data_IF_734933557011
#
_entry.id   IF_734933557011
#
_cell.length_a   1.000
_cell.length_b   1.000
_cell.length_c   1.000
_cell.angle_alpha   90.00
_cell.angle_beta   90.00
_cell.angle_gamma   90.00
#
_symmetry.space_group_name_H-M   'P 1'
#
loop_
_entity.id
_entity.type
_entity.pdbx_description
1 polymer ?
#
# COMPACT_ATOMS: atom_id res chain seq x y z
N UNK A 1 -0.42 9.24 -20.47
CA UNK A 1 -0.95 8.39 -20.22
C UNK A 1 0.41 7.59 -19.20
N UNK A 2 -0.36 7.00 -18.28
CA UNK A 2 0.65 6.61 -16.88
C UNK A 2 0.71 5.32 -16.92
N UNK A 3 1.83 4.52 -16.42
CA UNK A 3 2.10 3.23 -16.84
C UNK A 3 1.24 2.54 -15.19
N UNK A 4 0.63 1.37 -14.82
CA UNK A 4 0.29 0.90 -13.72
C UNK A 4 1.22 1.04 -12.26
N UNK A 5 2.61 1.18 -12.94
CA UNK A 5 3.37 1.02 -11.70
C UNK A 5 4.81 2.10 -12.15
N UNK A 6 4.07 3.13 -12.28
CA UNK A 6 4.57 4.84 -12.16
C UNK A 6 4.21 5.17 -10.75
N UNK A 7 5.09 5.96 -9.81
CA UNK A 7 4.49 6.52 -8.39
C UNK A 7 3.19 7.40 -8.91
N UNK A 8 2.22 7.33 -7.85
CA UNK A 8 1.31 8.45 -7.63
C UNK A 8 2.18 10.08 -7.87
N UNK A 9 1.49 10.62 -8.58
CA UNK A 9 1.89 12.10 -8.76
C UNK A 9 0.68 13.13 -7.99
N UNK A 10 1.15 14.31 -7.35
CA UNK A 10 0.74 15.13 -6.67
C UNK A 10 -0.83 15.05 -7.37
N UNK A 11 -0.89 15.88 -8.35
CA UNK A 11 -2.44 15.51 -9.54
C UNK A 11 -3.33 14.56 -8.89
N UNK A 12 -2.94 12.80 -8.90
CA UNK A 12 -3.71 12.06 -8.48
C UNK A 12 -4.40 12.18 -6.64
N UNK A 13 -3.21 12.76 -5.85
CA UNK A 13 -3.62 12.98 -4.26
C UNK A 13 -4.54 14.14 -4.44
N UNK A 14 -4.20 15.62 -5.36
CA UNK A 14 -5.21 16.55 -5.56
C UNK A 14 -6.70 16.28 -5.94
N UNK A 15 -6.73 15.10 -6.67
CA UNK A 15 -7.97 14.73 -7.43
C UNK A 15 -8.39 13.98 -6.38
N UNK A 16 -7.62 13.21 -5.57
CA UNK A 16 -8.34 12.35 -4.56
C UNK A 16 -9.02 13.23 -3.18
N UNK A 17 -8.34 14.09 -2.69
CA UNK A 17 -8.19 15.28 -2.02
C UNK A 17 -9.30 15.94 -1.85
N UNK A 18 -9.51 16.61 -3.22
CA UNK A 18 -10.92 17.18 -3.61
C UNK A 18 -12.35 16.23 -3.91
N UNK A 19 -11.84 15.01 -4.23
CA UNK A 19 -12.90 14.12 -4.38
C UNK A 19 -13.43 14.17 -2.67
N UNK A 20 -12.54 13.51 -1.79
CA UNK A 20 -12.86 13.14 -0.25
C UNK A 20 -13.28 14.21 0.20
N UNK A 21 -13.48 15.71 -0.08
CA UNK A 21 -13.48 16.87 0.78
C UNK A 21 -14.92 17.12 0.45
N UNK A 22 -15.51 15.95 -1.08
CA UNK A 22 -17.10 16.42 -0.98
C UNK A 22 -17.67 15.26 -0.38
N UNK A 23 -17.17 14.41 0.64
CA UNK A 23 -17.87 12.58 0.27
C UNK A 23 -18.18 12.31 1.50
N UNK A 24 -17.78 13.61 2.73
CA UNK A 24 -17.72 13.02 4.29
C UNK A 24 -16.43 11.87 4.81
N UNK A 25 -16.29 12.29 6.06
CA UNK A 25 -14.79 12.41 6.69
C UNK A 25 -13.87 10.96 6.87
N UNK A 26 -14.63 9.84 6.41
CA UNK A 26 -14.14 8.45 6.82
C UNK A 26 -13.97 8.12 5.46
N UNK A 27 -12.78 7.66 4.57
CA UNK A 27 -12.19 7.17 3.70
C UNK A 27 -11.07 6.61 3.52
N UNK A 28 -10.80 5.39 2.56
CA UNK A 28 -9.80 4.48 1.98
C UNK A 28 -9.53 4.71 0.23
N UNK A 29 -8.28 5.41 0.05
CA UNK A 29 -7.48 5.22 -0.78
C UNK A 29 -6.35 4.39 -0.56
N UNK A 30 -6.67 3.21 -1.86
CA UNK A 30 -5.64 2.31 -2.17
C UNK A 30 -5.17 2.69 -3.89
N UNK A 31 -3.91 2.02 -4.19
CA UNK A 31 -3.18 1.60 -5.81
C UNK A 31 -2.24 0.66 -5.33
N UNK A 32 -2.81 0.04 -6.45
CA UNK A 32 -2.26 -1.07 -7.07
C UNK A 32 -1.01 -0.57 -7.76
N UNK A 33 0.62 -1.06 -7.41
CA UNK A 33 1.50 -0.48 -8.29
C UNK A 33 2.40 -1.72 -8.70
N UNK A 34 2.65 -1.39 -10.01
CA UNK A 34 3.11 -2.92 -10.67
C UNK A 34 2.65 -4.22 -10.92
N UNK A 35 3.21 -5.40 -11.53
CA UNK A 35 2.47 -6.93 -12.15
C UNK A 35 2.35 -7.48 -10.94
N UNK A 36 2.74 -7.59 -9.88
CA UNK A 36 2.28 -8.28 -8.66
C UNK A 36 1.66 -7.31 -7.59
N UNK A 37 0.71 -6.42 -7.88
CA UNK A 37 0.27 -5.74 -6.98
C UNK A 37 -1.42 -6.05 -6.73
N UNK A 38 -1.74 -7.26 -8.05
CA UNK A 38 -2.77 -8.12 -7.86
C UNK A 38 -4.34 -7.04 -8.12
N UNK A 39 -4.16 -5.85 -9.38
CA UNK A 39 -4.79 -4.93 -10.15
C UNK A 39 -6.04 -5.54 -10.60
N UNK A 40 -7.31 -5.74 -10.16
CA UNK A 40 -8.62 -6.41 -11.08
C UNK A 40 -9.86 -5.23 -9.92
N UNK A 41 -10.43 -4.40 -10.98
CA UNK A 41 -11.56 -3.66 -10.29
C UNK A 41 -12.49 -4.56 -9.71
N UNK A 42 -13.03 -4.06 -8.31
CA UNK A 42 -13.90 -4.65 -7.34
C UNK A 42 -14.09 -3.97 -6.46
N UNK A 43 -15.28 -3.67 -5.99
CA UNK A 43 -15.84 -3.11 -4.78
C UNK A 43 -15.76 -3.58 -3.63
N UNK A 44 -15.38 -3.17 -2.61
CA UNK A 44 -15.34 -3.88 -1.09
C UNK A 44 -15.29 -2.74 0.05
N UNK A 45 -16.54 -2.87 1.53
CA UNK A 45 -16.55 -2.06 2.01
C UNK A 45 -15.71 -2.80 3.23
N UNK A 46 -15.44 -1.60 4.29
CA UNK A 46 -13.97 -1.71 5.31
C UNK A 46 -14.19 -2.77 6.61
N UNK A 47 -13.70 -3.03 7.43
CA UNK A 47 -13.25 -3.85 8.61
C UNK A 47 -11.85 -3.01 9.46
N UNK A 48 -12.17 -3.14 10.51
CA UNK A 48 -11.23 -2.06 11.58
C UNK A 48 -10.13 -2.71 11.95
N UNK A 49 -8.81 -2.92 10.98
CA UNK A 49 -7.43 -3.34 11.36
C UNK A 49 -6.86 -2.02 11.81
N UNK A 50 -7.30 -0.41 11.42
CA UNK A 50 -6.82 0.81 11.74
C UNK A 50 -6.68 0.74 13.40
N UNK A 51 -7.24 0.14 14.47
CA UNK A 51 -7.13 0.38 15.89
C UNK A 51 -5.72 0.21 16.53
N UNK A 52 -4.95 -0.11 15.56
CA UNK A 52 -3.73 -0.31 16.21
C UNK A 52 -2.29 0.78 16.19
N UNK A 53 -2.64 1.86 15.49
CA UNK A 53 -1.73 2.93 15.56
C UNK A 53 -2.16 4.01 16.36
N UNK A 54 -2.95 3.79 17.46
CA UNK A 54 -3.66 5.23 18.03
C UNK A 54 -2.82 5.02 19.48
N UNK A 55 -1.29 4.85 19.43
CA UNK A 55 -0.20 4.98 20.68
C UNK A 55 1.03 5.13 19.39
N UNK A 56 1.23 5.99 18.82
CA UNK A 56 2.26 6.05 17.54
C UNK A 56 2.32 7.23 17.24
N UNK A 57 3.03 8.22 17.62
CA UNK A 57 3.39 9.54 16.93
C UNK A 57 3.25 9.67 15.00
N UNK A 58 3.19 11.16 15.39
CA UNK A 58 2.71 11.23 13.47
C UNK A 58 3.69 11.44 12.97
N UNK A 59 3.73 11.20 11.57
CA UNK A 59 4.91 11.70 10.91
C UNK A 59 5.89 10.64 10.96
N UNK A 60 6.14 9.67 12.13
CA UNK A 60 6.90 8.32 12.06
C UNK A 60 6.57 7.33 11.53
N UNK A 61 7.84 6.85 10.27
CA UNK A 61 7.54 5.30 10.25
C UNK A 61 7.89 4.39 10.82
N UNK A 62 6.98 3.59 10.93
CA UNK A 62 7.43 2.42 11.94
C UNK A 62 6.47 1.14 11.45
N UNK A 63 6.32 0.13 12.38
CA UNK A 63 5.53 -1.42 11.79
C UNK A 63 4.68 -1.29 12.91
N UNK A 64 3.81 -2.10 12.64
CA UNK A 64 2.76 -2.89 12.99
C UNK A 64 2.98 -4.42 13.61
N UNK A 65 3.40 -4.60 14.83
CA UNK A 65 3.92 -6.09 15.20
C UNK A 65 3.55 -7.18 14.88
N UNK A 66 1.87 -7.07 14.58
CA UNK A 66 1.01 -8.07 13.87
C UNK A 66 1.51 -8.96 12.34
N UNK A 67 1.92 -7.93 11.81
CA UNK A 67 2.12 -7.92 10.40
C UNK A 67 3.66 -8.73 10.16
N UNK A 68 3.19 -9.93 9.94
CA UNK A 68 4.77 -10.93 9.59
C UNK A 68 5.33 -10.84 8.09
N UNK A 69 5.41 -9.71 7.83
CA UNK A 69 5.50 -9.37 6.51
C UNK A 69 6.43 -7.36 6.78
N UNK A 70 7.40 -7.47 5.45
CA UNK A 70 8.08 -5.80 5.36
C UNK A 70 6.97 -5.10 5.15
N UNK A 71 6.48 -3.70 5.73
CA UNK A 71 5.32 -2.58 5.67
C UNK A 71 6.40 -1.72 5.75
N UNK A 72 5.51 -0.53 5.52
CA UNK A 72 6.11 1.11 5.49
C UNK A 72 4.75 1.62 6.38
N UNK A 73 4.78 2.25 7.46
CA UNK A 73 3.27 2.76 7.87
C UNK A 73 3.88 4.16 8.37
N UNK A 74 3.19 4.98 8.32
CA UNK A 74 2.89 6.54 8.70
C UNK A 74 2.04 6.99 9.80
N UNK A 75 1.82 7.55 11.01
CA UNK A 75 0.00 7.97 11.51
C UNK A 75 0.49 9.24 11.23
N UNK A 76 -0.90 9.47 10.46
CA UNK A 76 -1.23 10.91 9.55
C UNK A 76 -1.56 12.07 10.90
N UNK A 77 -1.17 13.39 10.46
CA UNK A 77 -1.13 14.42 11.30
C UNK A 77 -2.91 14.78 10.86
N UNK A 78 -3.79 14.70 12.03
CA UNK A 78 -5.46 15.30 11.41
C UNK A 78 -5.41 16.64 10.75
N UNK A 79 -6.63 16.21 10.02
CA UNK A 79 -6.82 17.28 9.76
C UNK A 79 -7.04 19.12 10.55
N UNK A 80 -6.37 19.80 10.00
CA UNK A 80 -6.11 20.97 10.70
C UNK A 80 -8.02 22.27 10.03
N UNK A 81 -7.86 22.79 11.00
CA UNK A 81 -8.82 24.11 10.41
C UNK A 81 -8.98 24.75 9.07
N UNK A 82 -7.55 25.31 8.95
CA UNK A 82 -7.24 25.59 7.88
C UNK A 82 -6.48 24.91 6.75
N UNK A 83 -6.76 23.84 6.98
CA UNK A 83 -6.15 22.72 5.35
C UNK A 83 -6.82 22.75 4.74
N UNK A 84 -6.45 23.11 3.43
CA UNK A 84 -7.58 23.00 2.08
C UNK A 84 -7.56 21.84 1.64
N UNK A 85 -8.20 21.56 0.56
CA UNK A 85 -7.80 20.42 -0.03
C UNK A 85 -6.64 19.68 -1.13
N UNK A 86 -5.68 21.56 -1.35
CA UNK A 86 -4.71 21.39 -1.82
C UNK A 86 -3.42 21.02 -0.65
N UNK A 87 -3.66 21.70 0.46
CA UNK A 87 -2.33 21.62 1.43
C UNK A 87 -2.22 20.17 1.90
N UNK A 88 -3.38 20.00 2.26
CA UNK A 88 -3.59 18.17 2.75
C UNK A 88 -3.03 17.26 1.40
N UNK A 89 -3.05 17.87 0.07
CA UNK A 89 -2.53 16.92 -0.91
C UNK A 89 -1.12 17.09 -1.49
N UNK A 90 -0.66 18.25 -1.22
CA UNK A 90 0.96 18.64 -0.73
C UNK A 90 1.05 17.57 0.68
N UNK A 91 0.96 17.90 1.84
CA UNK A 91 1.28 17.13 3.10
C UNK A 91 1.03 15.65 2.64
N UNK A 92 0.05 14.83 2.34
CA UNK A 92 -0.15 13.35 1.77
C UNK A 92 0.89 13.03 0.51
N UNK A 93 1.29 14.11 -0.40
CA UNK A 93 1.79 13.53 -1.77
C UNK A 93 3.41 13.58 -0.77
N UNK A 94 4.04 14.76 -0.05
CA UNK A 94 5.22 14.62 0.73
C UNK A 94 5.48 12.87 1.65
N UNK A 95 4.35 12.50 2.22
CA UNK A 95 4.39 11.69 3.46
C UNK A 95 4.68 10.03 1.96
N UNK A 96 3.95 10.56 1.38
CA UNK A 96 4.13 9.22 0.22
C UNK A 96 5.34 9.40 -0.40
N UNK A 97 5.98 10.23 -0.84
CA UNK A 97 7.22 10.16 -1.13
C UNK A 97 8.40 9.55 0.05
N UNK A 98 8.16 9.98 0.91
CA UNK A 98 8.84 9.57 2.03
C UNK A 98 9.17 8.30 2.32
N UNK A 99 8.10 7.84 2.30
CA UNK A 99 7.43 6.39 2.22
C UNK A 99 8.07 5.18 1.64
N UNK A 100 8.18 6.02 -0.29
CA UNK A 100 8.44 5.20 -0.98
C UNK A 100 10.05 5.19 -1.26
N UNK A 101 10.48 6.08 -0.91
CA UNK A 101 12.04 6.13 -0.53
C UNK A 101 12.45 5.69 0.21
N UNK A 102 11.92 5.46 1.44
CA UNK A 102 12.40 4.63 2.73
C UNK A 102 12.11 3.20 2.04
N UNK A 103 10.71 3.05 1.72
CA UNK A 103 11.21 1.28 1.06
C UNK A 103 11.94 1.04 -0.27
N UNK A 104 12.23 1.63 -0.67
CA UNK A 104 13.09 1.88 -1.95
C UNK A 104 14.12 1.34 -1.82
N UNK A 105 15.02 1.98 -0.76
CA UNK A 105 16.09 2.15 -0.26
C UNK A 105 16.19 0.81 0.47
N UNK A 106 15.18 0.37 1.41
CA UNK A 106 15.55 -0.81 2.03
C UNK A 106 15.24 -2.20 1.23
N UNK A 107 14.33 -2.39 -0.06
CA UNK A 107 14.12 -3.04 -0.72
C UNK A 107 15.30 -3.65 -1.62
N UNK A 108 16.10 -2.55 -1.63
CA UNK A 108 17.80 -3.12 -2.62
C UNK A 108 18.28 -3.89 -2.11
N UNK A 109 18.28 -4.15 -0.46
CA UNK A 109 18.97 -5.02 0.46
C UNK A 109 18.50 -6.55 -0.07
N UNK A 110 16.77 -6.59 -0.18
CA UNK A 110 16.29 -7.75 -0.24
C UNK A 110 16.29 -8.16 -1.80
N UNK A 111 16.09 -7.20 -2.77
CA UNK A 111 15.83 -7.13 -4.45
C UNK A 111 17.11 -6.92 -5.04
N UNK A 112 18.59 -7.51 -4.73
CA UNK A 112 19.43 -6.62 -5.25
C UNK A 112 19.35 -5.44 -6.72
N UNK A 113 19.13 -6.37 -7.45
CA UNK A 113 18.60 -6.06 -8.98
C UNK A 113 17.22 -5.00 -9.11
N UNK A 114 17.04 -4.25 -7.95
CA UNK A 114 16.40 -3.18 -8.07
C UNK A 114 17.60 -1.92 -8.09
N UNK A 115 18.72 -2.34 -8.25
CA UNK A 115 19.76 -1.14 -8.24
C UNK A 115 19.70 -1.05 -9.72
N UNK A 116 19.44 0.35 -10.03
CA UNK A 116 20.04 0.26 -11.82
C UNK A 116 21.46 -0.27 -12.39
N UNK A 117 21.69 -1.02 -13.10
CA UNK A 117 23.48 -1.62 -13.52
C UNK A 117 24.23 0.34 -14.00
N UNK A 118 25.40 0.20 -13.31
CA UNK A 118 25.99 1.73 -13.55
C UNK A 118 26.42 1.84 -14.84
N UNK A 119 26.13 0.84 -15.77
CA UNK A 119 26.02 1.62 -17.19
C UNK A 119 24.70 2.25 -17.87
N UNK A 120 23.99 2.27 -17.11
CA UNK A 120 22.67 3.08 -17.75
C UNK A 120 21.74 2.16 -18.76
N UNK A 121 22.25 0.83 -19.02
CA UNK A 121 21.51 -0.05 -19.88
C UNK A 121 20.36 -1.32 -19.49
N UNK A 122 19.53 -0.44 -19.77
CA UNK A 122 18.29 -1.20 -19.08
C UNK A 122 18.27 -2.58 -19.98
N UNK A 123 18.76 -3.41 -19.60
CA UNK A 123 18.17 -4.77 -20.28
C UNK A 123 16.88 -5.11 -20.05
N UNK A 124 15.87 -4.35 -20.71
CA UNK A 124 14.35 -4.72 -20.91
C UNK A 124 13.50 -5.24 -20.21
N UNK A 125 14.01 -5.52 -19.40
CA UNK A 125 13.18 -5.65 -17.91
C UNK A 125 13.98 -4.72 -16.75
N UNK A 126 12.88 -3.52 -16.82
CA UNK A 126 12.36 -2.57 -15.97
C UNK A 126 12.07 -3.50 -14.61
N UNK A 127 13.32 -3.69 -13.77
CA UNK A 127 12.90 -4.66 -12.10
C UNK A 127 12.24 -3.48 -11.29
N UNK A 128 10.77 -3.50 -11.93
CA UNK A 128 9.91 -2.12 -10.91
C UNK A 128 9.62 -3.46 -9.89
N UNK A 129 9.41 -3.09 -8.41
CA UNK A 129 9.25 -3.02 -6.99
C UNK A 129 7.76 -2.59 -7.16
N UNK A 130 6.77 -3.94 -7.35
CA UNK A 130 5.17 -4.06 -7.23
C UNK A 130 5.56 -3.87 -5.48
N UNK A 131 4.40 -2.63 -5.12
CA UNK A 131 3.64 -2.35 -3.78
C UNK A 131 1.92 -2.05 -3.98
N UNK A 132 1.54 -2.42 -3.00
CA UNK A 132 0.51 -1.78 -2.59
C UNK A 132 0.61 -0.48 -1.42
N UNK A 133 -0.27 0.47 -1.76
CA UNK A 133 -0.47 1.52 -1.34
C UNK A 133 -1.78 1.77 -0.92
N UNK A 134 -1.93 1.90 0.48
CA UNK A 134 -3.22 2.30 1.29
C UNK A 134 -3.08 3.27 1.87
N UNK A 135 -4.21 4.38 1.96
CA UNK A 135 -4.23 5.30 2.69
C UNK A 135 -5.57 6.14 3.64
N UNK A 136 -5.66 6.34 4.51
CA UNK A 136 -6.54 6.88 5.52
C UNK A 136 -6.70 8.01 5.93
N UNK A 137 -7.67 8.53 7.06
CA UNK A 137 -7.82 9.77 7.28
C UNK A 137 -6.32 10.06 8.13
N UNK A 138 -6.09 8.90 8.93
CA UNK A 138 -5.19 8.70 10.12
C UNK A 138 -3.53 8.03 9.45
N UNK A 139 -4.17 7.06 8.58
CA UNK A 139 -3.06 6.18 8.18
C UNK A 139 -2.51 6.11 6.21
N UNK A 140 -1.21 6.19 6.31
CA UNK A 140 -0.15 5.38 5.22
C UNK A 140 0.37 4.61 5.17
N UNK A 141 -0.14 3.28 4.34
CA UNK A 141 0.62 2.49 4.24
C UNK A 141 1.37 1.67 3.12
N UNK A 142 2.31 1.42 3.09
CA UNK A 142 2.79 0.67 2.10
C UNK A 142 3.54 -0.54 2.33
N UNK A 143 2.78 -1.58 1.10
CA UNK A 143 3.40 -3.21 1.55
C UNK A 143 4.10 -3.65 0.19
N UNK A 144 5.31 -3.79 -0.14
CA UNK A 144 6.21 -4.48 -1.36
C UNK A 144 5.77 -5.23 -1.06
N UNK A 145 5.06 -5.63 -2.75
CA UNK A 145 4.76 -7.49 -3.05
C UNK A 145 5.66 -8.37 -3.80
N UNK A 146 5.69 -9.55 -3.93
CA UNK A 146 6.38 -10.31 -4.51
C UNK A 146 5.53 -11.28 -5.35
N UNK A 147 4.18 -11.68 -4.84
CA UNK A 147 3.69 -12.60 -5.67
C UNK A 147 1.98 -11.61 -5.74
N UNK A 148 1.23 -11.79 -7.08
CA UNK A 148 -0.18 -11.68 -6.91
C UNK A 148 -1.38 -12.00 -6.09
N UNK A 149 -1.10 -13.70 -5.88
CA UNK A 149 -1.88 -14.40 -5.56
C UNK A 149 -0.52 -15.19 -4.42
N UNK A 150 -1.94 -15.78 -3.33
CA UNK A 150 -0.98 -17.46 -2.57
C UNK A 150 -2.42 -18.03 -2.59
N UNK A 151 -2.01 -19.56 -2.75
CA UNK A 151 -3.14 -20.44 -2.42
C UNK A 151 -4.28 -20.43 -3.57
N UNK A 152 -4.32 -19.57 -4.27
CA UNK A 152 -5.44 -19.58 -5.77
C UNK A 152 -5.84 -18.23 -4.88
N UNK A 153 -5.67 -17.40 -4.27
CA UNK A 153 -6.64 -16.40 -3.60
C UNK A 153 -5.79 -15.15 -4.22
N UNK A 154 -6.14 -14.39 -5.27
CA UNK A 154 -5.81 -13.21 -5.64
C UNK A 154 -5.81 -11.63 -4.51
N UNK A 155 -4.74 -11.71 -4.39
CA UNK A 155 -4.30 -10.33 -2.84
C UNK A 155 -4.06 -9.05 -3.62
N UNK A 156 -5.05 -8.33 -3.55
CA UNK A 156 -4.53 -6.57 -4.07
C UNK A 156 -4.54 -5.95 -2.31
N UNK A 157 -4.51 -4.51 -2.96
CA UNK A 157 -4.33 -3.18 -1.54
C UNK A 157 -5.05 -3.37 -0.29
N UNK A 158 -6.84 -4.12 -1.06
CA UNK A 158 -7.54 -4.05 -0.05
C UNK A 158 -7.40 -5.33 1.52
N UNK A 159 -6.57 -6.28 0.59
CA UNK A 159 -6.20 -7.72 0.96
C UNK A 159 -5.55 -7.24 2.65
N UNK A 160 -4.13 -5.92 2.44
CA UNK A 160 -3.48 -5.79 3.29
C UNK A 160 -4.59 -4.78 4.02
N UNK A 161 -5.68 -4.07 3.61
CA UNK A 161 -6.26 -3.31 4.79
C UNK A 161 -7.20 -4.36 5.51
N UNK A 162 -7.05 -5.46 5.56
CA UNK A 162 -7.92 -6.17 6.21
C UNK A 162 -9.43 -6.92 5.15
N UNK A 163 -9.71 -6.53 4.47
CA UNK A 163 -10.64 -7.16 3.27
C UNK A 163 -9.69 -7.90 2.10
N UNK A 164 -9.54 -9.73 3.23
CA UNK A 164 -9.80 -10.78 2.05
C UNK A 164 -11.21 -10.86 1.44
N UNK A 165 -11.29 -10.93 0.13
CA UNK A 165 -12.36 -11.21 -0.41
C UNK A 165 -12.22 -13.05 -0.72
N UNK A 166 -12.84 -13.97 0.02
CA UNK A 166 -12.64 -15.60 -0.90
C UNK A 166 -14.42 -14.88 -1.96
N UNK A 167 -13.87 -15.46 -3.19
CA UNK A 167 -14.46 -15.30 -4.28
C UNK A 167 -15.24 -17.01 -4.77
N UNK A 168 -14.05 -17.79 -3.91
CA UNK A 168 -15.28 -19.11 -3.99
C UNK A 168 -15.46 -20.06 -2.60
N UNK A 169 -16.28 -21.01 -2.32
CA UNK A 169 -16.13 -21.59 -0.86
C UNK A 169 -14.49 -22.16 -0.61
N UNK A 170 -14.01 -22.74 -2.03
CA UNK A 170 -12.46 -23.38 -2.21
C UNK A 170 -11.01 -22.56 -1.22
N UNK A 171 -11.75 -21.21 -2.10
CA UNK A 171 -11.00 -19.88 -1.50
C UNK A 171 -11.35 -19.37 0.34
N UNK A 172 -12.74 -19.61 0.88
CA UNK A 172 -12.96 -19.53 1.63
C UNK A 172 -12.01 -20.57 2.58
N UNK A 173 -11.88 -21.56 2.67
CA UNK A 173 -11.43 -22.58 3.20
C UNK A 173 -9.75 -22.95 3.39
N UNK A 174 -9.50 -21.82 2.23
CA UNK A 174 -7.94 -21.97 1.83
C UNK A 174 -7.40 -21.03 2.86
N UNK A 175 -7.86 -19.63 3.07
CA UNK A 175 -8.04 -18.87 4.11
C UNK A 175 -7.87 -18.99 5.56
N UNK A 176 -9.02 -19.93 5.30
CA UNK A 176 -9.46 -20.56 7.50
C UNK A 176 -8.02 -21.71 7.76
N UNK A 177 -7.58 -22.23 6.74
CA UNK A 177 -6.62 -23.51 6.73
C UNK A 177 -5.27 -22.74 6.89
N UNK A 178 -4.69 -22.04 6.50
CA UNK A 178 -3.59 -20.87 6.28
C UNK A 178 -3.70 -19.80 7.35
N UNK A 179 -4.56 -19.31 7.78
CA UNK A 179 -4.84 -17.75 8.39
C UNK A 179 -4.34 -17.03 7.28
N UNK A 180 -5.16 -15.79 7.65
CA UNK A 180 -5.03 -14.75 7.38
C UNK A 180 -3.65 -14.01 7.19
N UNK A 181 -3.12 -13.88 7.92
CA UNK A 181 -1.68 -13.70 8.21
C UNK A 181 -0.71 -14.16 7.41
N UNK A 182 -0.96 -15.76 7.09
CA UNK A 182 0.31 -16.36 6.49
C UNK A 182 0.29 -16.24 4.82
N UNK A 183 -1.30 -16.03 4.21
CA UNK A 183 -1.86 -15.37 2.88
C UNK A 183 -1.17 -14.34 2.70
N UNK A 184 -1.19 -13.43 3.62
CA UNK A 184 -0.55 -12.23 3.35
C UNK A 184 1.10 -11.95 3.37
N UNK A 185 1.09 -12.72 3.86
CA UNK A 185 3.00 -12.93 4.30
C UNK A 185 3.24 -13.73 3.24
N UNK A 186 2.75 -14.71 1.92
CA UNK A 186 2.94 -15.48 1.38
C UNK A 186 3.24 -14.61 -0.05
N UNK A 187 2.42 -13.65 -0.30
CA UNK A 187 2.34 -12.21 -1.45
C UNK A 187 3.42 -11.01 -1.08
N UNK A 188 3.67 -11.02 0.05
CA UNK A 188 4.92 -9.98 0.93
C UNK A 188 5.96 -10.49 0.90
N UNK A 189 7.30 -9.55 1.05
CA UNK A 189 8.29 -9.71 1.57
C UNK A 189 8.30 -9.74 2.98
N UNK A 190 9.44 -11.10 3.59
CA UNK A 190 9.48 -11.01 5.09
C UNK A 190 10.06 -9.87 5.66
N UNK A 191 10.04 -10.14 7.00
CA UNK A 191 11.00 -8.51 7.91
C UNK A 191 12.44 -9.42 7.75
#
# INVERSE_FOLDING_TARGET
>A
YQRQGDPLKLNEFKTACWTLYHLQPKYLLFYNAGPNSGASAGDTHFPPIFGVINHWDYDQVGRIALFPFRHYCIHLRPMELDDTAETRADYLHRTYTTLLNEMQTSMTEVIPSLVPDSTGATNGTESFLSYNFICTEDMMLLVPRRHKESNGISINSLGFAGLLLAKSPAELESIQTHGVFQVLADVGYPW
#
